data_IF_656617960007
#
_entry.id   IF_656617960007
#
_cell.length_a   1.000
_cell.length_b   1.000
_cell.length_c   1.000
_cell.angle_alpha   90.00
_cell.angle_beta   90.00
_cell.angle_gamma   90.00
#
_symmetry.space_group_name_H-M   'P 1'
#
loop_
_entity.id
_entity.type
_entity.pdbx_description
1 polymer ?
#
# COMPACT_ATOMS: atom_id res chain seq x y z
N UNK A 1 34.05 -59.09 -34.50
CA UNK A 1 35.31 -58.86 -35.10
C UNK A 1 34.79 -58.06 -37.13
N UNK A 2 34.90 -57.32 -37.05
CA UNK A 2 34.98 -56.66 -38.78
C UNK A 2 33.61 -56.23 -39.32
N UNK A 3 33.65 -54.69 -39.34
CA UNK A 3 33.76 -53.45 -40.22
C UNK A 3 33.13 -54.16 -41.94
N UNK A 4 32.17 -52.81 -41.70
CA UNK A 4 32.62 -52.15 -42.80
C UNK A 4 30.99 -51.11 -42.86
N UNK A 5 31.69 -49.49 -42.82
CA UNK A 5 31.16 -48.61 -43.32
C UNK A 5 30.72 -48.23 -44.33
N UNK A 6 29.74 -47.05 -44.32
CA UNK A 6 29.50 -46.50 -45.45
C UNK A 6 28.77 -44.63 -45.25
N UNK A 7 30.04 -44.13 -45.85
CA UNK A 7 30.00 -42.68 -45.79
C UNK A 7 28.63 -42.21 -46.82
N UNK A 8 27.93 -40.78 -46.12
CA UNK A 8 27.77 -39.80 -47.12
C UNK A 8 27.74 -38.58 -46.27
N UNK A 9 28.72 -37.43 -47.36
CA UNK A 9 28.85 -36.30 -46.21
C UNK A 9 28.91 -35.34 -47.76
N UNK A 10 28.04 -33.77 -47.38
CA UNK A 10 28.13 -32.47 -48.20
C UNK A 10 27.43 -31.63 -47.16
N UNK A 11 27.40 -30.56 -46.61
CA UNK A 11 28.44 -29.45 -46.95
C UNK A 11 27.24 -28.08 -47.73
N UNK A 12 27.03 -27.36 -46.48
CA UNK A 12 27.54 -26.05 -46.23
C UNK A 12 27.33 -25.08 -47.34
N UNK A 13 27.10 -23.49 -46.58
CA UNK A 13 27.46 -22.16 -47.13
C UNK A 13 26.18 -21.79 -48.09
N UNK A 14 25.47 -20.90 -47.26
CA UNK A 14 25.46 -19.24 -47.07
C UNK A 14 24.78 -18.04 -46.52
N UNK A 15 25.37 -17.16 -46.00
CA UNK A 15 24.92 -16.28 -45.43
C UNK A 15 24.25 -15.20 -46.05
N UNK A 16 23.20 -14.56 -45.61
CA UNK A 16 23.56 -13.29 -45.78
C UNK A 16 22.31 -12.25 -45.41
N UNK A 17 22.52 -11.28 -44.81
CA UNK A 17 21.65 -9.66 -44.21
C UNK A 17 20.50 -9.80 -44.12
N UNK A 18 19.96 -8.76 -43.08
CA UNK A 18 19.32 -7.78 -42.71
C UNK A 18 18.08 -6.93 -43.55
N UNK A 19 17.12 -7.03 -43.05
CA UNK A 19 16.62 -5.54 -43.03
C UNK A 19 15.76 -5.23 -41.50
N UNK A 20 16.53 -4.05 -41.32
CA UNK A 20 15.81 -3.26 -40.04
C UNK A 20 15.05 -2.54 -40.62
N UNK A 21 13.44 -2.38 -40.31
CA UNK A 21 12.62 -1.81 -39.69
C UNK A 21 12.59 -1.13 -39.01
N UNK A 22 13.10 0.61 -38.54
CA UNK A 22 12.62 1.62 -37.76
C UNK A 22 11.89 2.55 -38.03
N UNK A 23 10.75 2.63 -37.48
CA UNK A 23 9.34 3.72 -38.01
C UNK A 23 9.73 4.47 -36.69
N UNK A 24 10.20 5.80 -37.05
CA UNK A 24 10.60 7.04 -36.27
C UNK A 24 9.23 7.84 -36.62
N UNK A 25 7.84 7.82 -35.73
CA UNK A 25 7.26 8.83 -35.42
C UNK A 25 7.71 10.20 -35.15
N UNK A 26 8.08 11.32 -35.30
CA UNK A 26 8.11 12.28 -34.74
C UNK A 26 7.07 13.09 -34.12
N UNK A 27 6.66 13.50 -33.52
CA UNK A 27 5.80 14.03 -32.84
C UNK A 27 6.45 15.45 -32.07
N UNK A 28 6.56 16.40 -32.86
CA UNK A 28 7.01 17.93 -32.01
C UNK A 28 5.34 18.74 -31.60
N UNK A 29 5.25 18.59 -29.95
CA UNK A 29 4.40 19.69 -29.52
C UNK A 29 5.43 20.42 -28.63
N UNK A 30 5.22 21.51 -28.89
CA UNK A 30 6.36 22.84 -27.85
C UNK A 30 5.76 23.37 -27.27
N UNK A 31 6.00 23.65 -26.33
CA UNK A 31 5.58 24.66 -24.62
C UNK A 31 4.66 24.64 -24.14
N UNK A 32 4.59 25.11 -22.92
CA UNK A 32 5.25 24.86 -21.43
C UNK A 32 5.28 24.65 -20.23
N UNK A 33 5.61 24.07 -19.38
CA UNK A 33 5.37 24.19 -18.06
C UNK A 33 5.87 25.42 -17.55
N UNK A 34 5.67 26.14 -16.51
CA UNK A 34 6.09 27.00 -15.47
C UNK A 34 5.17 27.89 -14.97
N UNK A 35 4.88 27.46 -13.86
CA UNK A 35 4.48 28.37 -12.67
C UNK A 35 4.16 27.41 -11.39
N UNK A 36 4.59 28.12 -10.52
CA UNK A 36 4.58 27.57 -9.02
C UNK A 36 5.63 26.67 -8.43
N UNK A 37 6.24 26.98 -7.67
CA UNK A 37 7.33 28.02 -6.59
C UNK A 37 8.15 27.51 -5.98
N UNK A 38 9.43 28.29 -6.36
CA UNK A 38 10.76 28.52 -5.75
C UNK A 38 10.26 29.42 -4.23
N UNK A 39 11.08 28.62 -2.99
CA UNK A 39 11.70 28.67 -1.76
C UNK A 39 10.94 30.41 -1.00
N UNK A 40 10.80 30.63 0.09
CA UNK A 40 11.07 31.57 0.84
C UNK A 40 12.15 32.00 1.22
N UNK A 41 13.13 32.58 1.15
CA UNK A 41 13.50 33.54 2.73
C UNK A 41 14.35 34.88 2.76
N UNK A 42 14.10 36.01 3.57
CA UNK A 42 14.97 36.70 4.18
C UNK A 42 13.86 38.42 4.38
N UNK A 43 13.79 38.43 5.55
CA UNK A 43 13.05 39.44 5.84
C UNK A 43 12.81 39.28 7.53
N UNK A 44 13.22 39.86 8.25
CA UNK A 44 14.34 41.07 8.38
C UNK A 44 15.11 41.50 10.06
N UNK A 45 15.96 41.27 10.53
CA UNK A 45 16.47 41.67 12.11
C UNK A 45 16.67 43.27 12.20
N UNK A 46 16.21 43.62 13.22
CA UNK A 46 16.41 44.79 14.32
C UNK A 46 16.18 45.81 13.97
N UNK A 47 14.83 46.64 14.45
CA UNK A 47 14.88 48.06 16.02
C UNK A 47 16.26 48.95 15.81
N UNK A 48 15.96 49.83 16.56
CA UNK A 48 15.09 50.81 17.32
C UNK A 48 14.97 52.26 17.53
N UNK A 49 14.11 52.87 18.15
CA UNK A 49 13.70 54.12 18.81
C UNK A 49 13.19 55.43 18.30
N UNK A 50 12.33 55.77 18.74
CA UNK A 50 11.02 55.82 20.01
C UNK A 50 10.49 56.99 19.67
N UNK A 51 9.28 57.07 20.24
CA UNK A 51 8.70 57.89 21.46
C UNK A 51 7.38 58.77 21.14
N UNK A 52 7.02 59.01 22.21
CA UNK A 52 5.46 59.31 22.88
C UNK A 52 4.38 58.66 22.80
N UNK A 53 3.92 58.55 24.21
CA UNK A 53 3.22 59.05 25.29
C UNK A 53 1.52 59.77 24.85
N UNK A 54 0.49 59.22 24.98
CA UNK A 54 -0.74 59.76 25.34
C UNK A 54 -2.08 58.48 25.99
N UNK A 55 -1.96 58.73 27.32
CA UNK A 55 -3.01 57.41 27.94
C UNK A 55 -4.38 58.35 27.79
N UNK A 56 -5.25 57.85 28.43
CA UNK A 56 -7.17 58.19 28.58
C UNK A 56 -7.78 56.85 27.66
N UNK A 57 -8.48 55.99 29.27
CA UNK A 57 -10.05 56.24 29.47
C UNK A 57 -10.87 55.76 28.57
N UNK A 58 -11.49 54.90 29.72
CA UNK A 58 -13.43 54.99 29.82
C UNK A 58 -14.29 54.84 28.85
N UNK A 59 -15.24 53.75 28.58
CA UNK A 59 -16.59 53.76 29.43
C UNK A 59 -17.34 52.32 28.63
N UNK A 60 -17.65 51.29 29.12
CA UNK A 60 -19.03 51.08 29.80
C UNK A 60 -20.30 50.94 28.39
N UNK A 61 -20.70 50.08 28.54
CA UNK A 61 -22.14 49.33 28.40
C UNK A 61 -23.36 50.15 27.27
N UNK A 62 -23.56 49.24 26.49
CA UNK A 62 -25.08 49.29 26.14
C UNK A 62 -25.21 48.06 26.22
N UNK A 63 -26.53 47.78 26.63
CA UNK A 63 -27.18 46.14 26.02
C UNK A 63 -28.56 46.34 25.46
N UNK A 64 -28.95 45.38 24.79
CA UNK A 64 -30.46 45.44 24.42
C UNK A 64 -30.95 44.56 23.60
N UNK A 65 -31.76 43.37 24.41
CA UNK A 65 -32.55 42.42 23.56
C UNK A 65 -33.74 42.87 22.51
N UNK A 66 -33.95 41.56 21.91
CA UNK A 66 -35.68 42.06 21.54
C UNK A 66 -35.80 41.04 20.04
N UNK A 67 -36.32 39.84 19.92
CA UNK A 67 -37.76 39.22 20.21
C UNK A 67 -38.09 38.97 18.63
N UNK A 68 -39.04 38.03 18.58
CA UNK A 68 -39.66 37.40 17.46
C UNK A 68 -39.29 37.31 16.12
N UNK A 69 -39.27 35.87 15.84
CA UNK A 69 -40.99 35.24 16.10
C UNK A 69 -41.07 33.45 15.07
N UNK A 70 -41.77 33.06 16.13
CA UNK A 70 -42.41 31.56 15.82
C UNK A 70 -43.11 31.87 13.74
N UNK A 71 -42.84 30.41 13.76
CA UNK A 71 -43.97 29.82 12.80
C UNK A 71 -43.89 28.09 13.15
N UNK A 72 -44.98 27.50 13.13
CA UNK A 72 -45.34 26.34 12.63
C UNK A 72 -46.32 26.16 11.80
N UNK A 73 -46.38 24.81 11.54
CA UNK A 73 -47.22 24.13 10.18
C UNK A 73 -46.46 23.30 9.67
N UNK A 74 -46.34 22.49 9.20
CA UNK A 74 -47.76 21.44 9.10
C UNK A 74 -47.18 19.50 8.48
N UNK A 75 -47.70 18.41 9.35
CA UNK A 75 -47.66 17.35 8.69
C UNK A 75 -48.09 17.04 6.95
N UNK A 76 -47.43 16.29 6.75
CA UNK A 76 -47.98 14.90 5.50
C UNK A 76 -47.49 13.69 5.42
N UNK A 77 -48.31 12.74 6.08
CA UNK A 77 -47.79 11.32 6.10
C UNK A 77 -48.52 10.75 4.69
N UNK A 78 -47.56 10.47 3.95
CA UNK A 78 -48.03 9.90 3.08
C UNK A 78 -47.62 8.25 2.77
N UNK A 79 -48.67 7.04 3.20
CA UNK A 79 -48.25 5.65 3.16
C UNK A 79 -48.35 5.30 1.88
N UNK A 80 -47.46 4.31 1.20
CA UNK A 80 -47.40 3.56 -0.21
C UNK A 80 -47.30 1.84 0.13
N UNK A 81 -48.52 1.68 -0.98
CA UNK A 81 -49.37 0.35 -0.49
C UNK A 81 -48.65 -1.08 -0.41
N UNK A 82 -48.21 -2.42 0.12
CA UNK A 82 -48.02 -3.76 -0.29
C UNK A 82 -48.98 -3.88 -1.03
N UNK A 83 -48.46 -4.45 -2.76
CA UNK A 83 -49.79 -5.44 -3.81
C UNK A 83 -48.83 -6.48 -3.51
N UNK A 84 -49.66 -7.49 -3.13
CA UNK A 84 -49.62 -9.12 -3.30
C UNK A 84 -50.24 -9.47 -4.28
N UNK A 85 -50.12 -9.98 -5.26
CA UNK A 85 -51.04 -10.98 -6.49
C UNK A 85 -50.07 -12.27 -6.37
N UNK A 86 -51.19 -13.64 -6.57
CA UNK A 86 -50.42 -14.91 -6.72
C UNK A 86 -50.53 -15.76 -7.68
N UNK A 87 -49.76 -16.81 -7.88
CA UNK A 87 -50.62 -17.86 -8.46
C UNK A 87 -49.29 -18.15 -10.14
N UNK A 88 -48.33 -19.66 -9.67
CA UNK A 88 -48.82 -21.01 -10.36
C UNK A 88 -48.36 -20.87 -11.93
N UNK A 89 -47.60 -21.57 -12.30
CA UNK A 89 -47.01 -22.72 -12.01
C UNK A 89 -47.40 -23.40 -14.44
N UNK A 90 -46.32 -23.66 -14.74
CA UNK A 90 -46.25 -24.94 -15.55
C UNK A 90 -45.22 -25.36 -16.12
N UNK A 91 -44.57 -26.24 -15.74
CA UNK A 91 -43.41 -27.23 -16.28
C UNK A 91 -43.54 -28.08 -17.86
N UNK A 92 -42.76 -27.82 -18.84
CA UNK A 92 -42.21 -28.67 -19.20
C UNK A 92 -40.97 -28.55 -20.00
N UNK A 93 -39.98 -29.80 -20.17
CA UNK A 93 -38.74 -29.34 -20.62
C UNK A 93 -38.48 -29.60 -22.02
N UNK A 94 -36.95 -29.83 -22.36
CA UNK A 94 -36.32 -30.06 -23.96
C UNK A 94 -36.69 -28.94 -24.90
N UNK A 95 -35.46 -28.03 -25.13
CA UNK A 95 -34.49 -28.05 -26.67
C UNK A 95 -33.26 -27.69 -26.42
N UNK A 96 -32.02 -28.37 -26.50
CA UNK A 96 -30.37 -28.82 -26.84
C UNK A 96 -30.15 -26.97 -27.63
N UNK A 97 -29.29 -26.18 -26.63
CA UNK A 97 -27.80 -25.64 -27.23
C UNK A 97 -27.59 -24.43 -28.96
N UNK A 98 -26.25 -23.81 -28.48
CA UNK A 98 -25.70 -23.55 -27.69
C UNK A 98 -25.44 -21.51 -27.67
N UNK A 99 -24.55 -21.60 -26.95
CA UNK A 99 -23.87 -20.46 -26.76
C UNK A 99 -24.53 -18.86 -26.37
N UNK A 100 -24.75 -18.10 -25.33
CA UNK A 100 -22.84 -17.05 -25.40
C UNK A 100 -22.03 -16.96 -24.86
N UNK A 101 -21.04 -16.78 -25.31
CA UNK A 101 -20.18 -15.67 -24.72
C UNK A 101 -20.54 -14.81 -23.87
N UNK A 102 -20.28 -15.25 -22.43
CA UNK A 102 -20.53 -14.43 -21.30
C UNK A 102 -19.40 -13.64 -20.82
N UNK A 103 -19.00 -12.74 -21.02
CA UNK A 103 -17.87 -12.01 -19.83
C UNK A 103 -17.77 -12.40 -18.39
N UNK A 104 -17.66 -12.79 -17.89
CA UNK A 104 -17.37 -12.87 -16.30
C UNK A 104 -16.08 -12.38 -16.15
N UNK A 105 -16.20 -10.87 -15.30
CA UNK A 105 -14.89 -10.12 -14.74
C UNK A 105 -14.85 -11.40 -12.89
N UNK A 106 -13.92 -11.63 -13.30
CA UNK A 106 -13.22 -12.91 -12.75
C UNK A 106 -13.01 -11.83 -10.78
N UNK A 107 -13.48 -12.85 -10.06
CA UNK A 107 -12.98 -11.90 -8.99
C UNK A 107 -11.88 -11.19 -8.54
N UNK A 108 -12.03 -9.89 -8.59
CA UNK A 108 -11.07 -8.90 -7.94
C UNK A 108 -9.25 -9.97 -7.15
N UNK A 109 -8.19 -9.79 -7.76
CA UNK A 109 -7.20 -11.11 -7.38
C UNK A 109 -6.66 -10.12 -6.14
N UNK A 110 -7.31 -9.00 -5.89
CA UNK A 110 -6.80 -8.06 -4.55
C UNK A 110 -7.84 -8.16 -3.84
N UNK A 111 -8.92 -8.64 -3.64
CA UNK A 111 -10.08 -8.72 -2.81
C UNK A 111 -9.69 -9.80 -2.04
N UNK A 112 -9.73 -9.76 -0.93
CA UNK A 112 -9.46 -10.69 0.41
C UNK A 112 -10.83 -10.66 0.96
N UNK A 113 -11.82 -11.61 0.58
CA UNK A 113 -13.49 -11.67 1.43
C UNK A 113 -12.59 -12.88 2.06
N UNK A 114 -13.84 -13.17 3.29
CA UNK A 114 -12.83 -14.24 4.05
C UNK A 114 -13.67 -15.49 3.61
N UNK A 115 -13.10 -16.32 3.21
CA UNK A 115 -13.76 -17.64 2.42
C UNK A 115 -13.26 -19.09 3.75
N UNK A 116 -14.10 -19.73 3.89
CA UNK A 116 -13.65 -21.02 5.05
C UNK A 116 -13.07 -22.11 4.94
N UNK A 117 -12.29 -22.42 5.94
CA UNK A 117 -11.62 -24.09 6.02
C UNK A 117 -11.28 -24.31 5.07
N UNK A 118 -10.00 -25.20 4.87
CA UNK A 118 -9.60 -25.71 6.36
C UNK A 118 -7.99 -26.10 6.20
N UNK A 119 -7.12 -26.49 7.21
CA UNK A 119 -5.72 -26.58 7.53
C UNK A 119 -5.04 -27.80 6.42
N UNK A 120 -4.09 -27.34 5.71
CA UNK A 120 -3.15 -28.22 4.88
C UNK A 120 -1.80 -28.33 5.83
N UNK A 121 -1.26 -29.24 5.90
CA UNK A 121 0.45 -29.29 6.72
C UNK A 121 1.17 -29.13 5.46
N UNK A 122 2.55 -28.58 5.82
CA UNK A 122 3.20 -28.08 4.38
C UNK A 122 4.78 -28.47 4.54
N UNK A 123 5.19 -29.16 3.48
CA UNK A 123 6.29 -29.76 3.77
C UNK A 123 7.56 -28.68 2.89
N UNK A 124 8.65 -28.49 3.55
CA UNK A 124 9.21 -27.39 2.67
C UNK A 124 10.38 -28.22 1.68
N UNK A 125 10.08 -27.64 0.20
CA UNK A 125 11.26 -28.07 -1.14
C UNK A 125 12.12 -26.46 -0.45
N UNK A 126 13.72 -26.95 -0.35
CA UNK A 126 14.16 -26.17 -0.24
C UNK A 126 15.51 -25.97 -1.85
N UNK A 127 15.31 -24.56 -2.22
CA UNK A 127 16.59 -24.91 -3.19
C UNK A 127 17.13 -23.70 -2.61
N UNK A 128 18.22 -24.54 -3.02
CA UNK A 128 19.78 -24.11 -2.49
C UNK A 128 20.06 -23.22 -3.50
N UNK A 129 20.08 -22.31 -2.91
CA UNK A 129 21.17 -20.60 -3.79
C UNK A 129 22.51 -20.65 -3.30
N UNK A 130 23.34 -20.57 -3.55
CA UNK A 130 24.83 -20.67 -3.26
C UNK A 130 25.03 -19.25 -3.06
N UNK A 131 25.58 -18.85 -1.85
CA UNK A 131 25.99 -17.29 -1.87
C UNK A 131 27.36 -17.56 -1.61
N UNK A 132 28.41 -17.03 -1.97
CA UNK A 132 29.79 -16.65 -1.82
C UNK A 132 29.89 -15.56 -0.73
N UNK A 133 31.05 -16.02 0.44
CA UNK A 133 31.09 -15.34 1.45
C UNK A 133 31.54 -14.05 1.14
N UNK A 134 31.46 -13.14 2.11
CA UNK A 134 32.59 -11.80 1.89
C UNK A 134 31.60 -10.83 3.27
N UNK A 135 32.32 -10.65 4.45
CA UNK A 135 32.30 -10.30 5.85
C UNK A 135 31.87 -9.04 6.44
N UNK A 136 30.29 -9.12 6.75
CA UNK A 136 29.95 -8.10 7.61
C UNK A 136 29.02 -8.28 8.42
N UNK A 137 28.54 -7.47 9.63
CA UNK A 137 28.48 -7.95 10.97
C UNK A 137 27.34 -8.87 11.31
N UNK A 138 27.00 -9.75 11.86
CA UNK A 138 26.40 -10.33 12.69
C UNK A 138 24.40 -10.07 12.85
N UNK A 139 24.22 -9.33 12.12
CA UNK A 139 22.78 -8.70 11.89
C UNK A 139 22.18 -9.59 10.70
N UNK A 140 22.67 -9.20 9.41
CA UNK A 140 22.19 -9.37 8.15
C UNK A 140 22.42 -10.90 8.13
N UNK A 141 23.16 -11.64 8.19
CA UNK A 141 22.91 -12.85 8.34
C UNK A 141 21.95 -13.79 9.05
N UNK A 142 21.51 -13.58 10.69
CA UNK A 142 20.48 -14.18 11.18
C UNK A 142 19.55 -13.50 10.17
N UNK A 143 19.08 -12.09 9.89
CA UNK A 143 17.93 -11.90 9.23
C UNK A 143 17.50 -12.66 8.16
N UNK A 144 18.85 -13.11 7.28
CA UNK A 144 18.65 -13.34 6.03
C UNK A 144 18.62 -14.96 5.79
N UNK A 145 19.02 -15.84 6.96
CA UNK A 145 18.63 -16.46 7.52
C UNK A 145 17.49 -17.93 7.90
N UNK A 146 16.25 -16.91 8.73
CA UNK A 146 15.16 -16.53 9.18
C UNK A 146 14.17 -16.08 7.73
N UNK A 147 14.55 -15.01 7.75
CA UNK A 147 13.78 -14.10 6.47
C UNK A 147 14.64 -13.92 4.84
N UNK A 148 14.97 -15.12 4.23
CA UNK A 148 15.74 -15.08 3.18
C UNK A 148 15.10 -14.34 1.71
N UNK A 149 14.01 -14.11 1.71
CA UNK A 149 13.22 -13.45 0.98
C UNK A 149 13.20 -11.69 1.14
N UNK A 150 14.10 -11.55 2.09
CA UNK A 150 14.39 -10.20 2.35
C UNK A 150 15.37 -9.26 1.36
N UNK A 151 15.14 -8.29 0.36
CA UNK A 151 15.92 -7.61 0.09
C UNK A 151 16.40 -6.62 0.89
N UNK A 152 17.57 -7.08 1.90
CA UNK A 152 18.16 -6.20 2.50
C UNK A 152 18.48 -4.77 2.41
N UNK A 153 19.53 -4.61 1.67
CA UNK A 153 19.87 -3.44 1.55
C UNK A 153 18.70 -2.46 1.23
N UNK A 154 17.77 -2.86 0.32
CA UNK A 154 16.09 -2.31 0.15
C UNK A 154 15.42 -1.71 1.12
N UNK A 155 15.49 -2.76 1.89
CA UNK A 155 14.83 -2.62 3.57
C UNK A 155 15.21 -1.61 4.39
N UNK A 156 16.76 -1.51 4.50
CA UNK A 156 17.17 -0.66 5.12
C UNK A 156 17.53 0.51 4.49
N UNK A 157 17.42 0.90 3.30
CA UNK A 157 16.99 2.21 2.77
C UNK A 157 15.70 2.62 3.03
N UNK A 158 14.47 1.69 2.86
CA UNK A 158 12.81 2.16 3.17
C UNK A 158 12.69 2.45 4.56
N UNK A 159 13.63 2.30 5.17
CA UNK A 159 13.50 2.23 7.00
C UNK A 159 14.51 4.17 7.03
N UNK A 160 15.26 4.18 6.34
CA UNK A 160 15.87 5.40 6.04
C UNK A 160 15.03 6.40 5.68
N UNK A 161 14.73 6.07 4.89
CA UNK A 161 13.66 7.17 3.86
C UNK A 161 12.05 7.29 5.11
N UNK A 162 11.68 6.29 5.14
CA UNK A 162 10.43 6.81 6.67
C UNK A 162 10.78 7.80 7.73
N UNK A 163 12.55 7.28 8.48
CA UNK A 163 12.95 8.17 9.30
C UNK A 163 13.21 9.27 9.24
N UNK A 164 13.25 9.52 7.75
CA UNK A 164 13.61 10.74 7.39
C UNK A 164 12.55 11.60 7.15
N UNK A 165 11.42 11.32 7.17
CA UNK A 165 10.02 11.95 7.14
C UNK A 165 9.51 12.69 8.80
N UNK A 166 9.38 14.14 8.57
CA UNK A 166 9.04 14.76 9.79
C UNK A 166 7.54 14.83 10.53
N UNK A 167 7.25 14.93 11.41
CA UNK A 167 5.86 14.87 11.62
C UNK A 167 5.22 16.58 10.69
N UNK A 168 5.41 17.37 10.63
CA UNK A 168 5.04 17.93 9.42
C UNK A 168 4.90 17.69 8.21
N UNK A 169 5.49 17.21 7.84
CA UNK A 169 5.57 16.75 6.59
C UNK A 169 4.35 15.18 6.37
N UNK A 170 4.38 14.68 7.35
CA UNK A 170 2.85 13.63 7.26
C UNK A 170 1.83 14.25 8.35
N UNK A 171 1.76 15.51 8.40
CA UNK A 171 0.54 16.03 8.73
C UNK A 171 -0.16 16.89 7.94
N UNK A 172 0.26 16.92 7.02
CA UNK A 172 -0.22 17.61 5.38
C UNK A 172 -1.89 17.05 4.62
N UNK A 173 -2.30 17.32 3.87
CA UNK A 173 -3.04 16.95 2.98
C UNK A 173 -2.68 15.04 2.91
N UNK A 174 -3.93 14.08 2.77
CA UNK A 174 -3.69 12.72 2.69
C UNK A 174 -2.66 12.39 1.62
N UNK A 175 -3.17 13.20 0.38
CA UNK A 175 -2.69 12.71 -0.70
C UNK A 175 -1.37 12.69 -1.04
N UNK A 176 -0.93 13.77 -0.54
CA UNK A 176 0.43 14.28 -0.74
C UNK A 176 1.29 13.34 0.56
N UNK A 177 0.85 12.93 1.74
CA UNK A 177 1.23 12.22 2.52
C UNK A 177 1.51 10.97 1.83
N UNK A 178 0.55 10.53 1.48
CA UNK A 178 0.39 9.05 0.52
C UNK A 178 1.77 8.93 -0.20
N UNK A 179 1.86 10.36 -1.16
CA UNK A 179 2.90 10.41 -2.21
C UNK A 179 4.15 9.86 -1.68
N UNK A 180 4.76 10.80 0.05
CA UNK A 180 5.51 10.32 0.53
C UNK A 180 5.72 9.25 1.44
N UNK A 181 4.82 8.37 1.32
CA UNK A 181 4.33 7.09 2.32
C UNK A 181 4.62 6.11 0.91
N UNK A 182 4.43 6.09 0.04
CA UNK A 182 4.74 5.59 -1.46
C UNK A 182 6.73 5.75 -1.92
N UNK A 183 6.89 7.01 -1.70
CA UNK A 183 8.41 7.11 -2.06
C UNK A 183 9.32 6.70 -0.77
N UNK A 184 8.80 6.70 0.73
CA UNK A 184 9.47 6.23 1.37
C UNK A 184 9.56 4.44 1.64
N UNK A 185 8.70 3.74 0.84
CA UNK A 185 8.56 2.22 0.61
C UNK A 185 9.08 2.07 -0.76
N UNK A 186 9.80 3.12 -1.46
CA UNK A 186 10.24 2.71 -2.83
C UNK A 186 9.60 1.97 -3.70
N UNK A 187 8.00 2.46 -3.78
CA UNK A 187 7.00 2.71 -4.55
C UNK A 187 6.30 3.60 -5.44
N UNK A 188 6.10 3.62 -6.93
CA UNK A 188 5.84 4.50 -7.60
C UNK A 188 4.21 4.45 -7.31
N UNK A 189 3.72 5.98 -7.78
CA UNK A 189 2.49 6.19 -7.40
C UNK A 189 1.42 5.64 -9.19
N UNK A 190 1.55 4.51 -9.04
CA UNK A 190 0.70 4.24 -10.45
C UNK A 190 -0.80 3.68 -9.89
N UNK A 191 -1.63 4.43 -10.19
CA UNK A 191 -3.59 4.89 -10.20
C UNK A 191 -4.18 3.95 -11.35
N UNK A 192 -3.39 4.19 -12.62
CA UNK A 192 -4.05 3.84 -13.70
C UNK A 192 -3.36 2.74 -14.40
N UNK A 193 -3.56 1.71 -13.60
CA UNK A 193 -3.21 0.32 -14.11
C UNK A 193 -4.04 -0.58 -13.80
N UNK A 194 -4.46 -1.70 -14.05
CA UNK A 194 -5.21 -3.19 -14.11
C UNK A 194 -4.75 -4.03 -12.53
N UNK A 195 -5.39 -4.17 -12.12
CA UNK A 195 -4.81 -5.20 -10.68
C UNK A 195 -3.64 -6.27 -11.46
N UNK A 196 -2.87 -6.36 -10.69
CA UNK A 196 -1.52 -7.23 -10.94
C UNK A 196 -0.64 -6.37 -12.07
N UNK A 197 -0.89 -5.36 -12.61
CA UNK A 197 0.17 -4.32 -13.54
C UNK A 197 0.54 -3.45 -12.88
N UNK A 198 0.40 -3.57 -11.48
CA UNK A 198 1.61 -2.58 -10.61
C UNK A 198 0.43 -1.46 -9.98
N UNK A 199 -0.76 -1.41 -10.46
CA UNK A 199 -1.43 -1.02 -9.58
C UNK A 199 -1.08 -0.56 -8.25
N UNK A 200 -1.01 0.84 -7.31
CA UNK A 200 -1.04 1.07 -6.46
C UNK A 200 -1.33 1.61 -5.50
N UNK A 201 -2.45 2.40 -6.45
CA UNK A 201 -3.67 3.49 -5.74
C UNK A 201 -4.43 2.87 -4.19
N UNK A 202 -4.38 1.62 -4.16
CA UNK A 202 -4.67 1.18 -2.56
C UNK A 202 -3.83 0.64 -1.42
N UNK A 203 -2.57 1.14 -2.18
CA UNK A 203 -1.43 0.92 -0.72
C UNK A 203 -1.79 2.14 -0.08
N UNK A 204 -1.42 1.71 1.48
CA UNK A 204 -2.00 2.58 2.76
C UNK A 204 -3.11 3.25 2.97
N UNK A 205 -3.82 2.93 1.75
CA UNK A 205 -5.68 3.58 1.68
C UNK A 205 -6.34 2.73 2.03
N UNK A 206 -6.41 1.60 2.53
CA UNK A 206 -7.31 0.88 3.21
C UNK A 206 -6.20 0.41 4.45
N UNK A 207 -7.56 -0.96 5.30
CA UNK A 207 -7.19 -1.44 6.14
C UNK A 207 -5.78 -2.36 6.40
N UNK A 208 -5.98 -2.86 5.45
CA UNK A 208 -5.24 -4.51 5.30
C UNK A 208 -3.50 -4.48 4.63
N UNK A 209 -3.12 -3.43 3.42
CA UNK A 209 -2.30 -3.50 2.14
C UNK A 209 -1.42 -1.84 3.07
N UNK A 210 -0.50 -2.27 4.08
CA UNK A 210 -0.01 -1.09 4.80
C UNK A 210 0.93 -1.78 5.14
N UNK A 211 1.60 -2.75 4.47
CA UNK A 211 3.13 -2.74 4.80
C UNK A 211 3.96 -2.96 4.01
N UNK A 212 4.85 -1.93 4.19
CA UNK A 212 6.21 -1.56 3.13
C UNK A 212 6.90 -2.94 3.05
N UNK A 213 6.42 -4.05 2.46
CA UNK A 213 7.63 -5.38 2.40
C UNK A 213 8.70 -5.35 0.71
N UNK A 214 10.16 -5.12 1.23
CA UNK A 214 11.57 -5.44 0.47
C UNK A 214 11.70 -7.06 0.38
N UNK A 215 11.59 -7.27 -0.83
CA UNK A 215 11.80 -8.80 -0.97
C UNK A 215 12.93 -8.52 -2.47
N UNK A 216 13.10 -9.65 -2.25
CA UNK A 216 14.03 -10.27 -3.44
C UNK A 216 13.06 -10.73 -4.67
N UNK A 217 13.77 -10.69 -5.84
CA UNK A 217 12.79 -10.62 -6.94
C UNK A 217 12.31 -12.21 -7.24
N UNK A 218 13.26 -13.03 -6.81
CA UNK A 218 12.97 -14.46 -6.72
C UNK A 218 11.63 -14.90 -6.30
N UNK A 219 11.45 -13.95 -4.99
CA UNK A 219 10.37 -14.71 -4.16
C UNK A 219 9.01 -13.81 -4.52
N UNK A 220 9.45 -13.00 -5.92
CA UNK A 220 7.78 -12.16 -5.68
C UNK A 220 7.14 -12.72 -6.31
N UNK A 221 7.50 -13.44 -7.14
CA UNK A 221 6.06 -14.77 -7.39
C UNK A 221 5.24 -16.04 -6.78
N UNK A 222 5.81 -15.86 -5.86
CA UNK A 222 5.39 -17.12 -4.57
C UNK A 222 4.08 -16.48 -4.15
N UNK A 223 3.61 -17.62 -4.28
CA UNK A 223 1.98 -17.86 -3.96
C UNK A 223 1.70 -18.02 -2.04
N UNK A 224 0.44 -17.70 -2.01
CA UNK A 224 0.47 -17.26 -0.49
C UNK A 224 -0.03 -19.30 -0.12
N UNK A 225 -0.84 -20.05 -1.14
CA UNK A 225 -1.33 -21.19 -0.92
C UNK A 225 -1.48 -21.73 0.40
N UNK A 226 -2.72 -20.81 0.80
CA UNK A 226 -3.07 -21.03 2.38
C UNK A 226 -2.18 -20.88 3.55
N UNK A 227 -1.48 -20.14 3.40
CA UNK A 227 -0.45 -19.75 4.52
C UNK A 227 -0.66 -18.98 5.17
N UNK A 228 -1.43 -17.67 4.84
CA UNK A 228 -2.32 -16.86 5.73
C UNK A 228 -3.56 -17.28 5.26
N UNK A 229 -4.89 -17.04 6.17
CA UNK A 229 -5.85 -16.83 6.42
C UNK A 229 -6.30 -15.82 5.82
N UNK A 230 -7.52 -16.16 5.27
CA UNK A 230 -8.09 -15.45 4.41
C UNK A 230 -7.94 -14.68 3.06
N UNK A 231 -6.68 -14.76 2.50
CA UNK A 231 -5.63 -14.27 1.51
C UNK A 231 -5.59 -15.07 0.02
N UNK A 232 -5.97 -14.40 -1.22
CA UNK A 232 -6.18 -15.25 -2.16
C UNK A 232 -4.57 -16.51 -2.50
N UNK A 233 -5.14 -17.83 -2.66
CA UNK A 233 -4.06 -19.13 -2.74
C UNK A 233 -2.87 -18.69 -3.77
N UNK A 234 -3.16 -17.65 -4.89
CA UNK A 234 -2.33 -17.35 -5.97
C UNK A 234 -1.60 -15.84 -5.74
N UNK A 235 -0.26 -15.90 -7.10
CA UNK A 235 0.16 -14.81 -6.79
C UNK A 235 0.01 -14.18 -8.16
N UNK A 236 -0.38 -13.33 -8.62
CA UNK A 236 -0.36 -12.27 -10.16
C UNK A 236 0.33 -11.30 -9.50
N UNK A 237 0.83 -10.67 -8.73
CA UNK A 237 1.84 -10.14 -8.37
C UNK A 237 3.17 -9.68 -8.69
N UNK A 238 3.90 -10.46 -8.81
CA UNK A 238 5.36 -10.58 -9.35
C UNK A 238 5.32 -9.26 -10.76
N UNK A 239 4.73 -9.16 -11.79
CA UNK A 239 4.55 -8.15 -12.71
C UNK A 239 4.38 -6.90 -12.22
N UNK A 240 3.45 -6.53 -11.16
CA UNK A 240 3.65 -5.52 -10.61
C UNK A 240 4.13 -5.12 -9.87
N UNK A 241 4.98 -6.04 -8.98
CA UNK A 241 6.10 -5.74 -8.20
C UNK A 241 7.18 -4.85 -8.97
N UNK A 242 7.63 -5.68 -9.79
CA UNK A 242 8.54 -5.12 -11.03
C UNK A 242 8.16 -3.99 -11.17
N UNK A 243 7.12 -4.06 -11.85
CA UNK A 243 6.57 -2.57 -12.39
C UNK A 243 6.80 -1.08 -11.48
N UNK A 244 5.80 -1.19 -10.26
CA UNK A 244 5.28 -0.53 -9.32
C UNK A 244 7.02 -0.14 -8.57
N UNK A 245 7.90 -0.98 -8.57
CA UNK A 245 8.85 -0.57 -7.47
C UNK A 245 10.29 0.84 -8.20
N UNK A 246 10.38 1.45 -6.87
CA UNK A 246 11.48 2.61 -7.09
C UNK A 246 12.56 1.75 -7.38
N UNK A 247 13.45 1.89 -9.00
CA UNK A 247 14.87 1.20 -8.66
C UNK A 247 15.45 2.39 -7.59
N UNK A 248 15.91 3.15 -7.72
CA UNK A 248 16.52 4.14 -6.74
C UNK A 248 16.56 3.51 -5.31
N UNK A 249 15.89 3.09 -4.94
CA UNK A 249 15.56 2.15 -3.42
C UNK A 249 16.56 1.02 -3.50
N UNK A 250 16.90 0.93 -4.41
CA UNK A 250 18.22 -0.78 -4.49
C UNK A 250 17.62 -1.59 -4.97
N UNK A 251 18.27 -2.94 -4.98
CA UNK A 251 17.93 -3.69 -5.49
C UNK A 251 16.74 -5.07 -4.71
N UNK A 252 16.24 -5.46 -5.87
CA UNK A 252 14.57 -6.45 -5.20
C UNK A 252 13.50 -5.62 -5.64
N UNK A 253 12.37 -5.88 -4.90
CA UNK A 253 11.11 -5.15 -5.59
C UNK A 253 10.26 -4.68 -3.84
N UNK A 254 9.62 -4.02 -3.97
CA UNK A 254 8.93 -3.51 -2.94
C UNK A 254 7.29 -4.18 -2.66
N UNK A 255 6.59 -4.11 -1.93
CA UNK A 255 5.10 -3.86 -2.35
C UNK A 255 4.14 -3.68 -0.78
N UNK A 256 3.27 -2.59 -1.06
CA UNK A 256 2.27 -2.96 0.29
C UNK A 256 1.39 -4.38 0.70
N UNK A 257 2.45 -5.19 1.12
CA UNK A 257 1.45 -6.38 1.66
C UNK A 257 0.51 -6.46 2.57
N UNK A 258 -0.72 -7.36 2.57
CA UNK A 258 -1.62 -7.63 3.29
C UNK A 258 -0.98 -7.57 4.66
N UNK A 259 -1.42 -6.71 6.04
CA UNK A 259 -1.17 -6.77 7.62
C UNK A 259 -2.08 -7.98 8.57
N UNK A 260 -3.17 -8.54 7.48
CA UNK A 260 -3.62 -9.75 8.38
C UNK A 260 -2.76 -10.41 9.15
N UNK A 261 -2.93 -10.97 10.21
CA UNK A 261 -2.03 -12.49 10.81
C UNK A 261 -0.80 -11.37 11.92
N UNK A 262 -0.36 -10.10 11.24
CA UNK A 262 0.62 -9.53 11.87
C UNK A 262 0.61 -9.26 13.47
N UNK A 263 -0.51 -9.16 14.45
CA UNK A 263 -0.76 -9.48 15.53
C UNK A 263 -0.48 -10.51 16.44
N UNK A 264 -0.22 -11.36 15.86
CA UNK A 264 1.01 -13.12 16.04
C UNK A 264 2.79 -12.74 16.50
N UNK A 265 3.03 -13.59 17.21
CA UNK A 265 4.21 -13.97 17.37
C UNK A 265 5.09 -14.79 17.30
N UNK A 266 5.51 -15.03 16.15
CA UNK A 266 6.31 -14.25 15.04
C UNK A 266 5.03 -14.15 14.36
N UNK A 267 5.18 -12.85 13.82
CA UNK A 267 4.13 -12.26 12.69
C UNK A 267 3.58 -13.10 11.29
N UNK A 268 2.24 -13.73 11.09
CA UNK A 268 1.86 -14.45 10.30
C UNK A 268 1.04 -13.68 9.32
N UNK A 269 1.71 -13.06 9.09
CA UNK A 269 0.74 -11.78 7.26
C UNK A 269 1.52 -12.21 6.25
N UNK A 270 1.39 -11.64 5.31
CA UNK A 270 1.41 -12.13 3.70
C UNK A 270 3.54 -11.85 3.98
N UNK A 271 3.68 -10.64 4.11
CA UNK A 271 5.07 -10.33 4.53
C UNK A 271 6.30 -12.07 4.92
N UNK A 272 5.68 -12.21 5.84
CA UNK A 272 6.46 -13.33 6.58
C UNK A 272 6.26 -14.60 6.32
N UNK A 273 4.76 -14.95 5.59
CA UNK A 273 4.34 -16.23 5.63
C UNK A 273 5.09 -16.47 3.59
N UNK A 274 4.51 -15.78 2.76
CA UNK A 274 4.58 -15.72 1.53
C UNK A 274 5.75 -15.49 1.11
N UNK A 275 6.28 -14.36 1.26
CA UNK A 275 7.55 -13.42 0.77
C UNK A 275 8.49 -14.38 1.69
N UNK A 276 8.27 -14.78 2.96
CA UNK A 276 9.69 -15.11 3.62
C UNK A 276 10.38 -13.65 3.93
N UNK A 277 9.48 -12.72 4.05
CA UNK A 277 10.32 -11.59 3.96
C UNK A 277 9.93 -10.27 5.18
N UNK A 278 11.09 -9.87 5.92
CA UNK A 278 10.58 -8.56 6.68
C UNK A 278 10.04 -7.56 6.09
N UNK A 279 8.97 -6.95 6.51
CA UNK A 279 8.75 -5.33 6.33
C UNK A 279 10.13 -4.61 7.02
N UNK A 280 9.88 -3.28 5.97
CA UNK A 280 10.95 -2.35 6.17
C UNK A 280 9.90 -1.35 7.21
N UNK A 281 9.21 -1.28 6.94
CA UNK A 281 7.90 -0.61 7.91
C UNK A 281 6.39 -0.92 7.58
N UNK A 282 5.34 -0.61 8.62
CA UNK A 282 4.28 -0.53 8.44
C UNK A 282 2.98 0.51 9.22
N UNK A 283 1.85 1.00 8.20
CA UNK A 283 1.34 2.03 8.94
C UNK A 283 0.07 1.50 10.02
N UNK A 284 0.08 1.94 10.91
CA UNK A 284 -0.61 1.86 12.55
C UNK A 284 -1.50 3.17 12.33
N UNK A 285 -2.66 3.25 12.55
CA UNK A 285 -3.62 4.69 12.89
C UNK A 285 -3.71 4.10 14.24
N UNK A 286 -3.44 5.12 15.04
CA UNK A 286 -3.63 5.55 16.81
C UNK A 286 -5.21 5.31 16.84
N UNK A 287 -5.52 4.37 18.19
CA UNK A 287 -6.35 4.54 18.41
C UNK A 287 -7.56 5.53 19.72
N UNK A 288 -7.19 6.58 19.05
CA UNK A 288 -7.56 7.89 19.59
C UNK A 288 -8.03 9.18 18.91
N UNK A 289 -8.36 10.02 18.96
CA UNK A 289 -8.86 11.17 18.45
C UNK A 289 -9.29 11.08 17.25
N UNK A 290 -10.95 9.90 17.27
CA UNK A 290 -11.26 9.50 15.81
C UNK A 290 -9.88 9.01 14.53
N UNK A 291 -8.92 7.91 15.25
CA UNK A 291 -8.09 7.21 14.16
C UNK A 291 -7.79 8.39 13.53
N UNK A 292 -7.03 9.75 13.70
CA UNK A 292 -6.76 11.15 12.69
C UNK A 292 -5.19 11.25 13.27
N UNK A 293 -4.29 10.22 13.68
CA UNK A 293 -3.21 10.00 13.58
C UNK A 293 -2.31 8.35 13.45
N UNK A 294 -1.72 8.69 12.26
CA UNK A 294 -0.99 7.15 12.58
C UNK A 294 0.46 6.92 12.75
N UNK A 295 0.73 5.99 13.07
CA UNK A 295 2.40 6.07 13.57
C UNK A 295 2.90 4.83 11.74
N UNK A 296 4.33 4.78 11.49
CA UNK A 296 5.23 4.04 11.08
C UNK A 296 5.80 3.15 12.04
N UNK A 297 5.63 1.92 11.85
CA UNK A 297 6.63 1.19 12.77
C UNK A 297 7.32 -0.18 11.67
N UNK A 298 8.92 0.14 12.44
CA UNK A 298 9.47 -1.09 11.96
C UNK A 298 9.10 -2.74 12.32
N UNK A 299 9.73 -3.72 11.33
CA UNK A 299 9.77 -5.14 11.40
C UNK A 299 9.37 -5.67 13.12
N UNK A 300 10.54 -4.80 13.98
CA UNK A 300 10.47 -5.39 15.24
C UNK A 300 9.57 -4.50 16.52
N UNK A 301 8.31 -3.86 15.57
CA UNK A 301 7.45 -2.58 16.23
C UNK A 301 8.36 -1.13 16.68
N UNK A 302 9.12 -0.84 16.03
CA UNK A 302 9.73 0.62 16.76
C UNK A 302 9.02 1.39 15.79
N UNK A 303 8.37 2.80 16.91
CA UNK A 303 8.08 3.57 16.17
C UNK A 303 9.28 4.34 15.18
N UNK A 304 9.24 4.97 13.74
CA UNK A 304 9.72 5.00 12.81
C UNK A 304 9.35 6.79 12.48
N UNK A 305 8.05 7.02 12.17
CA UNK A 305 7.94 8.53 12.13
C UNK A 305 6.57 8.46 12.56
N UNK A 306 5.20 10.14 12.50
CA UNK A 306 4.31 9.77 12.80
C UNK A 306 3.37 10.96 12.23
N UNK A 307 2.47 11.68 11.58
CA UNK A 307 1.63 12.10 11.45
C UNK A 307 0.52 12.49 11.82
N UNK A 308 -0.64 13.51 11.43
CA UNK A 308 -1.84 13.99 11.65
C UNK A 308 -2.36 14.15 10.34
N UNK A 309 -2.28 13.46 9.59
CA UNK A 309 -2.81 13.80 8.10
C UNK A 309 -4.51 14.88 8.52
N UNK A 310 -4.58 15.50 6.84
CA UNK A 310 -6.05 16.23 7.03
C UNK A 310 -6.36 15.53 5.42
N UNK A 311 -7.62 16.30 5.18
CA UNK A 311 -7.82 15.94 3.79
C UNK A 311 -8.99 14.53 3.63
N UNK A 312 -8.76 14.06 2.54
CA UNK A 312 -9.38 12.56 1.82
C UNK A 312 -8.68 11.30 2.67
N UNK A 313 -8.59 11.13 3.86
CA UNK A 313 -8.16 9.91 4.99
C UNK A 313 -9.30 8.55 4.49
N UNK A 314 -8.52 8.14 4.49
CA UNK A 314 -9.22 6.64 4.75
C UNK A 314 -10.76 6.41 5.66
N UNK A 315 -11.59 5.69 4.84
CA UNK A 315 -12.64 6.22 5.58
C UNK A 315 -12.57 5.68 7.55
N UNK A 316 -13.52 6.01 8.57
CA UNK A 316 -13.15 5.72 9.42
C UNK A 316 -12.59 4.04 10.23
N UNK A 317 -13.70 3.27 9.34
CA UNK A 317 -13.58 1.97 9.56
C UNK A 317 -12.36 1.78 9.05
N UNK A 318 -11.83 1.74 8.53
CA UNK A 318 -10.83 1.25 7.26
C UNK A 318 -9.62 1.55 8.66
N UNK A 319 -9.49 2.69 9.19
CA UNK A 319 -8.39 3.29 10.18
C UNK A 319 -8.44 2.32 11.24
N UNK A 320 -9.59 1.77 11.58
CA UNK A 320 -10.32 1.00 12.93
C UNK A 320 -10.13 -0.31 12.96
N UNK A 321 -10.08 -1.08 11.44
CA UNK A 321 -10.12 -1.96 11.16
C UNK A 321 -8.03 -2.25 11.10
N UNK A 322 -7.77 -1.64 10.67
CA UNK A 322 -6.29 -1.60 10.48
C UNK A 322 -5.99 -1.31 11.89
N UNK A 323 -5.77 -0.80 13.14
CA UNK A 323 -5.19 -1.05 14.32
C UNK A 323 -5.91 -2.20 14.87
N UNK A 324 -7.44 -2.82 14.37
CA UNK A 324 -7.75 -3.95 15.34
C UNK A 324 -7.19 -5.28 14.98
N UNK A 325 -6.75 -5.28 13.66
CA UNK A 325 -5.68 -6.52 13.02
C UNK A 325 -3.88 -6.76 13.39
N UNK A 326 -3.51 -5.46 14.37
CA UNK A 326 -2.27 -5.70 15.10
C UNK A 326 -2.50 -5.40 16.70
N UNK A 327 -3.70 -5.10 16.77
CA UNK A 327 -3.77 -4.93 18.05
C UNK A 327 -2.94 -5.93 19.34
N UNK A 328 -2.51 -5.64 20.08
CA UNK A 328 -1.89 -6.81 21.14
C UNK A 328 -0.68 -7.02 20.75
N UNK A 329 -0.73 -7.15 19.58
CA UNK A 329 0.79 -7.57 19.06
C UNK A 329 2.14 -6.15 18.74
N UNK A 330 3.13 -6.85 18.24
CA UNK A 330 4.47 -5.89 18.68
C UNK A 330 4.15 -4.57 17.78
N UNK A 331 3.37 -4.56 16.73
CA UNK A 331 2.96 -3.52 16.09
C UNK A 331 2.21 -2.44 16.50
N UNK A 332 1.41 -2.32 17.30
CA UNK A 332 0.49 -2.12 18.29
C UNK A 332 0.73 -1.05 19.43
N UNK A 333 2.06 -1.28 19.45
CA UNK A 333 3.00 -0.99 20.54
C UNK A 333 2.97 0.58 20.52
N UNK A 334 3.46 1.19 19.76
CA UNK A 334 3.75 2.52 19.39
C UNK A 334 2.79 3.33 19.44
N UNK A 335 1.41 2.88 18.98
CA UNK A 335 0.25 3.24 18.58
C UNK A 335 -0.37 3.22 20.03
N UNK A 336 -0.57 2.26 20.74
CA UNK A 336 -0.35 2.16 22.32
C UNK A 336 0.30 3.73 23.07
N UNK A 337 1.22 3.73 22.80
CA UNK A 337 1.96 4.62 23.60
C UNK A 337 1.28 6.16 23.22
N UNK A 338 1.05 6.39 21.89
CA UNK A 338 0.62 7.81 21.46
C UNK A 338 -1.03 7.42 22.20
N UNK A 339 -1.73 6.44 21.72
CA UNK A 339 -2.97 6.65 22.82
C UNK A 339 -2.98 7.21 24.10
N UNK A 340 -2.17 6.43 25.20
CA UNK A 340 -2.04 6.60 26.50
C UNK A 340 -1.13 7.70 27.10
N UNK A 341 -0.44 8.62 25.43
CA UNK A 341 -0.01 9.56 25.77
C UNK A 341 -0.26 10.79 25.41
N UNK A 342 -1.79 10.58 25.67
CA UNK A 342 -2.58 11.87 25.36
C UNK A 342 -2.91 13.17 26.31
N UNK A 343 -2.31 12.90 27.28
CA UNK A 343 -2.07 14.19 28.30
C UNK A 343 -0.56 14.60 28.63
N UNK A 344 0.10 15.29 27.30
CA UNK A 344 1.50 15.93 27.58
C UNK A 344 1.37 17.48 26.68
#
# INVERSE_FOLDING_TARGET
MRNQDFYFTCHVISMHAALVRASVRVNASTRPLSRLANRARVALRSEPFPGASIDIGNRRNIAAASLRGRRALLLTAASFLVSLSPARAAVDPSSSSPNPFASGAGPDPSSCEPVGRSPVAFSPVRTKATMGAGDAPGGADDTLAEYPGTALTRMENAVARARSLTEEQLSGDWEDVRGLLLWAAGLRDIRDAPPGEGYTGHCFNDFNHVDATTMTLDVSDNENRGAVRGIAFGNRLGPGIRVASDPDLGPGGTWCTCAQGGAAEPPADVAHLQFRSKIAWKLVWVPTGGYARFVLVDDAGNALATGTPTGSLPALNERKYNYEIVRGGRYARAADAYAGGGAR
#
